data_IF_150776103290
#
_entry.id   IF_150776103290
#
_cell.length_a   1.000
_cell.length_b   1.000
_cell.length_c   1.000
_cell.angle_alpha   90.00
_cell.angle_beta   90.00
_cell.angle_gamma   90.00
#
_symmetry.space_group_name_H-M   'P 1'
#
loop_
_entity.id
_entity.type
_entity.pdbx_description
1 polymer ?
#
# COMPACT_ATOMS: atom_id res chain seq x y z
N UNK A 1 31.58 0.02 21.05
CA UNK A 1 31.68 -0.97 19.94
C UNK A 1 29.95 -2.09 19.67
N UNK A 2 29.37 -1.62 18.39
CA UNK A 2 28.71 -2.23 17.85
C UNK A 2 27.37 -3.21 18.95
N UNK A 3 26.16 -3.38 17.89
CA UNK A 3 25.22 -2.24 16.91
C UNK A 3 24.07 -3.32 17.38
N UNK A 4 22.63 -2.43 16.88
CA UNK A 4 21.90 -3.23 16.51
C UNK A 4 20.45 -3.64 17.70
N UNK A 5 19.17 -3.84 16.96
CA UNK A 5 18.40 -4.20 15.89
C UNK A 5 16.77 -3.48 16.60
N UNK A 6 16.39 -2.35 15.70
CA UNK A 6 15.15 -2.08 16.14
C UNK A 6 14.43 -3.07 15.63
N UNK A 7 13.12 -3.55 16.56
CA UNK A 7 12.54 -4.96 16.57
C UNK A 7 11.61 -4.29 15.56
N UNK A 8 10.82 -3.56 14.33
CA UNK A 8 10.13 -3.47 13.57
C UNK A 8 9.27 -4.41 13.69
N UNK A 9 9.26 -5.28 14.04
CA UNK A 9 8.13 -6.59 13.28
C UNK A 9 6.88 -7.00 14.26
N UNK A 10 6.87 -5.55 15.42
CA UNK A 10 5.44 -6.43 15.93
C UNK A 10 4.40 -5.16 15.76
N UNK A 11 4.60 -4.78 15.10
CA UNK A 11 3.36 -3.82 14.81
C UNK A 11 2.72 -4.52 13.84
N UNK A 12 2.64 -5.82 13.15
CA UNK A 12 2.09 -6.76 12.21
C UNK A 12 0.44 -7.44 12.98
N UNK A 13 0.76 -7.43 14.47
CA UNK A 13 -0.22 -9.05 14.83
C UNK A 13 -1.35 -8.11 15.55
N UNK A 14 -1.53 -6.74 15.41
CA UNK A 14 -2.66 -6.22 15.49
C UNK A 14 -3.83 -6.00 15.07
N UNK A 15 -3.61 -6.14 13.76
CA UNK A 15 -4.66 -5.59 12.15
C UNK A 15 -5.29 -6.70 12.01
N UNK A 16 -5.80 -7.61 12.77
CA UNK A 16 -6.83 -8.68 12.15
C UNK A 16 -8.57 -8.37 12.49
N UNK A 17 -8.65 -7.20 13.20
CA UNK A 17 -9.48 -6.32 12.42
C UNK A 17 -10.04 -7.03 11.08
N UNK A 18 -11.21 -7.47 10.97
CA UNK A 18 -11.90 -7.59 10.18
C UNK A 18 -11.87 -6.58 9.24
N UNK A 19 -11.05 -5.89 8.34
CA UNK A 19 -10.96 -4.77 7.46
C UNK A 19 -12.41 -4.83 6.47
N UNK A 20 -13.11 -3.62 6.60
CA UNK A 20 -14.12 -3.75 5.24
C UNK A 20 -13.65 -3.91 4.11
N UNK A 21 -13.86 -5.02 3.28
CA UNK A 21 -13.63 -5.11 1.84
C UNK A 21 -13.48 -4.01 0.93
N UNK A 22 -12.02 -3.67 0.72
CA UNK A 22 -11.76 -2.22 -0.20
C UNK A 22 -13.20 -2.23 -1.12
N UNK A 23 -13.18 -1.09 -1.48
CA UNK A 23 -14.52 -0.88 -2.49
C UNK A 23 -14.02 -1.35 -3.28
N UNK A 24 -14.69 -2.07 -4.48
CA UNK A 24 -14.06 -2.45 -5.67
C UNK A 24 -13.34 -1.40 -6.97
N UNK A 25 -14.09 0.24 -6.62
CA UNK A 25 -14.03 1.40 -6.97
C UNK A 25 -11.85 1.87 -6.75
N UNK A 26 -11.98 1.69 -5.41
CA UNK A 26 -10.51 2.04 -4.60
C UNK A 26 -9.57 0.64 -5.14
N UNK A 27 -10.25 -0.12 -5.27
CA UNK A 27 -9.29 -1.61 -5.64
C UNK A 27 -8.66 -1.27 -7.14
N UNK A 28 -9.81 -1.08 -8.36
CA UNK A 28 -9.38 -0.55 -9.68
C UNK A 28 -8.66 0.51 -9.78
N UNK A 29 -8.61 2.19 -8.92
CA UNK A 29 -8.04 2.94 -8.68
C UNK A 29 -6.05 2.53 -8.65
N UNK A 30 -6.02 1.86 -7.56
CA UNK A 30 -4.81 1.11 -7.31
C UNK A 30 -4.30 0.35 -7.85
N UNK A 31 -5.08 -0.51 -9.03
CA UNK A 31 -4.36 -1.61 -9.78
C UNK A 31 -4.34 -0.51 -10.87
N UNK A 32 -4.92 0.56 -11.47
CA UNK A 32 -4.48 1.30 -12.48
C UNK A 32 -3.10 2.30 -11.88
N UNK A 33 -2.70 2.67 -11.07
CA UNK A 33 -1.99 3.70 -10.44
C UNK A 33 -0.49 2.61 -10.31
N UNK A 34 -0.69 1.31 -9.72
CA UNK A 34 0.44 0.12 -9.41
C UNK A 34 0.59 0.00 -11.19
N UNK A 35 -0.32 -0.32 -12.34
CA UNK A 35 0.00 -0.45 -13.82
C UNK A 35 1.07 0.59 -14.47
N UNK A 36 0.82 2.00 -13.94
CA UNK A 36 1.33 3.18 -14.49
C UNK A 36 2.83 3.18 -13.53
N UNK A 37 3.04 2.68 -12.90
CA UNK A 37 4.45 2.38 -12.15
C UNK A 37 5.30 2.62 -12.75
N UNK A 38 5.48 1.73 -13.93
CA UNK A 38 6.54 1.32 -14.76
C UNK A 38 7.08 2.71 -15.60
N UNK A 39 5.98 3.56 -15.81
CA UNK A 39 5.88 4.74 -17.10
C UNK A 39 6.08 5.75 -16.01
N UNK A 40 5.06 6.54 -15.21
CA UNK A 40 4.72 7.67 -14.26
C UNK A 40 5.79 7.88 -12.85
N UNK A 41 6.14 6.49 -12.91
CA UNK A 41 6.85 6.68 -11.46
C UNK A 41 6.26 6.43 -10.06
N UNK A 42 6.94 5.88 -8.99
CA UNK A 42 6.05 5.97 -7.80
C UNK A 42 5.23 6.73 -6.96
N UNK A 43 6.20 8.13 -7.65
CA UNK A 43 5.91 9.73 -6.91
C UNK A 43 4.59 9.91 -7.79
N UNK A 44 4.28 9.74 -8.75
CA UNK A 44 3.05 10.23 -9.36
C UNK A 44 1.84 9.47 -9.66
N UNK A 45 2.27 7.64 -9.24
CA UNK A 45 1.41 7.80 -8.60
C UNK A 45 0.81 7.05 -7.25
N UNK A 46 1.60 7.58 -6.27
CA UNK A 46 0.98 8.36 -5.36
C UNK A 46 0.03 9.37 -5.61
N UNK A 47 0.81 9.92 -6.22
CA UNK A 47 -0.18 11.73 -6.45
C UNK A 47 -1.46 11.28 -6.74
N UNK A 48 -1.78 10.76 -7.81
CA UNK A 48 -2.73 9.92 -8.32
C UNK A 48 -4.01 9.22 -7.25
N UNK A 49 -3.35 8.68 -6.60
CA UNK A 49 -4.36 7.95 -5.13
C UNK A 49 -4.47 8.43 -4.64
N UNK A 50 -4.05 9.92 -4.20
CA UNK A 50 -4.01 10.74 -3.07
C UNK A 50 -4.67 12.04 -3.97
N UNK A 51 -4.68 12.49 -5.25
CA UNK A 51 -6.29 12.83 -5.86
C UNK A 51 -6.97 12.60 -6.16
N UNK A 52 -7.35 10.93 -5.96
CA UNK A 52 -8.55 10.49 -5.95
C UNK A 52 -9.31 9.59 -4.71
N UNK A 53 -8.76 10.48 -4.07
CA UNK A 53 -9.32 10.57 -2.20
C UNK A 53 -9.16 8.84 -2.39
N UNK A 54 -8.51 7.87 -2.01
CA UNK A 54 -7.61 7.16 -1.73
C UNK A 54 -6.94 6.86 -0.24
N UNK A 55 -7.12 6.41 0.78
CA UNK A 55 -6.68 6.42 2.05
C UNK A 55 -5.12 6.13 2.00
N UNK A 56 -4.07 7.10 2.50
CA UNK A 56 -2.72 7.15 2.01
C UNK A 56 -1.66 5.56 2.88
N UNK A 57 -2.46 5.19 3.60
CA UNK A 57 -2.29 3.82 3.70
C UNK A 57 -2.45 2.61 2.94
N UNK A 58 -3.77 2.15 2.37
CA UNK A 58 -3.85 1.53 0.96
C UNK A 58 -2.51 1.63 -0.22
N UNK A 59 -2.43 2.79 -0.37
CA UNK A 59 -1.18 3.62 -1.59
C UNK A 59 0.30 3.16 -1.11
N UNK A 60 0.20 3.36 0.31
CA UNK A 60 1.78 2.74 0.30
C UNK A 60 1.95 1.20 0.51
N UNK A 61 0.28 0.47 1.31
CA UNK A 61 0.67 -0.50 0.86
C UNK A 61 0.84 -1.54 -0.52
N UNK A 62 0.41 -0.87 -1.37
CA UNK A 62 0.30 -1.34 -3.11
C UNK A 62 1.25 -0.83 -3.77
N UNK A 63 1.94 0.52 -3.67
CA UNK A 63 3.21 0.73 -4.25
C UNK A 63 4.46 0.13 -3.25
N UNK A 64 4.79 0.40 -2.30
CA UNK A 64 5.69 -0.14 -1.29
C UNK A 64 6.10 -1.24 -0.91
N UNK A 65 5.33 -1.55 -0.48
CA UNK A 65 4.77 -3.61 -0.17
C UNK A 65 3.99 -4.24 -1.05
N UNK A 66 4.06 -4.56 -2.33
CA UNK A 66 3.28 -5.42 -3.51
C UNK A 66 3.09 -6.83 -2.48
N UNK A 67 4.33 -7.19 -2.22
CA UNK A 67 4.12 -8.68 -1.85
C UNK A 67 3.18 -9.11 -0.62
N UNK A 68 2.65 -7.86 0.14
CA UNK A 68 1.81 -8.05 1.19
C UNK A 68 0.13 -7.89 0.60
N UNK A 69 -0.02 -7.49 -0.63
CA UNK A 69 -1.62 -7.82 -1.25
C UNK A 69 -1.74 -9.01 -0.94
N UNK A 70 -2.58 -9.89 -0.22
CA UNK A 70 -3.44 -11.46 -0.23
C UNK A 70 -3.54 -11.28 -1.72
N UNK A 71 -3.00 -11.86 -2.87
CA UNK A 71 -3.20 -12.73 -4.16
C UNK A 71 -5.18 -13.45 -3.38
N UNK A 72 -6.06 -13.15 -3.92
CA UNK A 72 -7.28 -13.27 -4.40
C UNK A 72 -7.23 -14.03 -5.64
#
# INVERSE_FOLDING_TARGET
>A
MMMTELNIDTAAATLAERRPRTDMRTRDLVNQAVASVPTLGLQRAAEFLAAMGVPAEIAVRALVYPNRRRTN
#
